data_IF_680375014069
#
_entry.id   IF_680375014069
#
_cell.length_a   1.000
_cell.length_b   1.000
_cell.length_c   1.000
_cell.angle_alpha   90.00
_cell.angle_beta   90.00
_cell.angle_gamma   90.00
#
_symmetry.space_group_name_H-M   'P 1'
#
loop_
_entity.id
_entity.type
_entity.pdbx_description
1 polymer ?
#
# COMPACT_ATOMS: atom_id res chain seq x y z
N UNK A 1 8.71 25.31 5.91
CA UNK A 1 7.40 24.95 6.36
C UNK A 1 7.61 23.73 7.10
N UNK A 2 7.81 23.12 8.59
CA UNK A 2 9.04 22.55 8.72
C UNK A 2 8.29 20.63 8.74
N UNK A 3 8.72 19.88 7.70
CA UNK A 3 8.18 19.26 8.20
C UNK A 3 8.66 17.61 8.90
N UNK A 4 8.95 18.14 10.06
CA UNK A 4 9.33 17.32 11.16
C UNK A 4 8.68 17.22 12.07
N UNK A 5 7.51 17.54 11.99
CA UNK A 5 7.25 17.47 13.29
C UNK A 5 5.14 16.99 13.26
N UNK A 6 5.01 16.12 12.39
CA UNK A 6 3.44 15.39 12.01
C UNK A 6 3.71 13.98 13.42
N UNK A 7 3.14 14.46 13.92
CA UNK A 7 2.69 12.87 14.80
C UNK A 7 2.15 11.91 13.74
N UNK A 8 2.47 10.58 13.75
CA UNK A 8 1.86 9.87 12.88
C UNK A 8 0.61 9.70 13.20
N UNK A 9 0.13 9.17 12.06
CA UNK A 9 -1.92 9.42 12.35
C UNK A 9 -2.14 8.08 13.17
N UNK A 10 -2.86 8.01 13.78
CA UNK A 10 -2.89 6.74 15.00
C UNK A 10 -4.07 6.01 13.38
N UNK A 11 -3.87 4.38 13.60
CA UNK A 11 -4.56 3.22 12.96
C UNK A 11 -4.17 3.26 11.62
N UNK A 12 -2.69 3.74 11.30
CA UNK A 12 -2.13 3.22 10.14
C UNK A 12 -2.27 2.02 9.86
N UNK A 13 -2.80 1.86 8.34
CA UNK A 13 -2.89 0.27 7.82
C UNK A 13 -2.18 0.13 6.20
N UNK A 14 -2.23 -0.57 5.54
CA UNK A 14 -1.51 -1.17 4.37
C UNK A 14 -2.44 -1.49 3.63
N UNK A 15 -3.02 -1.30 2.83
CA UNK A 15 -4.17 -1.87 1.60
C UNK A 15 -3.79 -2.39 0.19
N UNK A 16 -3.75 -3.64 -0.19
CA UNK A 16 -3.34 -4.03 -0.86
C UNK A 16 -4.27 -4.85 -2.06
N UNK A 17 -4.18 -4.06 -3.27
CA UNK A 17 -5.37 -4.27 -4.17
C UNK A 17 -4.67 -5.52 -5.30
N UNK A 18 -5.30 -6.73 -5.59
CA UNK A 18 -4.53 -7.42 -6.68
C UNK A 18 -5.44 -7.83 -7.68
N UNK A 19 -4.89 -7.38 -8.79
CA UNK A 19 -5.58 -7.48 -10.47
C UNK A 19 -6.14 -9.03 -10.76
N UNK A 20 -7.59 -8.95 -10.45
CA UNK A 20 -8.26 -10.76 -10.26
C UNK A 20 -8.53 -11.05 -11.87
N UNK A 21 -8.57 -10.26 -12.35
CA UNK A 21 -8.38 -10.99 -14.09
C UNK A 21 -7.61 -11.31 -14.64
N UNK A 22 -5.95 -11.21 -13.32
CA UNK A 22 -4.67 -12.66 -13.94
C UNK A 22 -4.76 -13.33 -13.69
N UNK A 23 -5.90 -14.42 -12.84
CA UNK A 23 -6.07 -15.43 -12.25
C UNK A 23 -5.28 -15.68 -11.70
N UNK A 24 -4.33 -15.07 -10.85
CA UNK A 24 -2.79 -16.18 -10.35
C UNK A 24 -2.51 -17.05 -10.14
N UNK A 25 -2.06 -18.40 -9.92
CA UNK A 25 -2.29 -19.50 -8.76
C UNK A 25 -1.80 -18.24 -7.53
N UNK A 26 -2.08 -19.03 -6.28
CA UNK A 26 -2.24 -18.90 -5.33
C UNK A 26 0.01 -18.59 -4.63
N UNK A 27 0.76 -18.95 -5.10
CA UNK A 27 2.36 -18.68 -4.70
C UNK A 27 2.55 -17.45 -5.50
N UNK A 28 1.73 -17.01 -6.79
CA UNK A 28 2.50 -15.86 -7.57
C UNK A 28 1.59 -14.81 -6.94
N UNK A 29 0.12 -14.75 -6.50
CA UNK A 29 -0.74 -14.07 -5.88
C UNK A 29 0.27 -13.76 -4.74
N UNK A 30 0.31 -14.41 -3.72
CA UNK A 30 1.20 -14.60 -2.44
C UNK A 30 2.84 -13.50 -2.46
N UNK A 31 3.48 -13.89 -3.87
CA UNK A 31 4.51 -13.38 -3.68
C UNK A 31 4.40 -11.56 -4.51
N UNK A 32 3.21 -11.36 -5.67
CA UNK A 32 3.36 -9.88 -5.63
C UNK A 32 2.44 -9.31 -4.62
N UNK A 33 1.60 -9.76 -3.97
CA UNK A 33 1.27 -8.76 -2.55
C UNK A 33 2.60 -9.19 -1.70
N UNK A 34 3.63 -9.90 -1.44
CA UNK A 34 4.53 -9.23 -0.58
C UNK A 34 5.46 -8.33 -1.12
N UNK A 35 5.74 -8.44 -2.62
CA UNK A 35 6.32 -7.18 -3.47
C UNK A 35 5.49 -5.77 -3.23
N UNK A 36 4.33 -5.93 -3.21
CA UNK A 36 3.48 -4.50 -3.09
C UNK A 36 4.17 -3.81 -1.71
N UNK A 37 3.75 -4.98 -0.49
CA UNK A 37 3.56 -4.57 0.57
C UNK A 37 5.17 -3.79 0.89
N UNK A 38 6.21 -4.17 0.60
CA UNK A 38 8.05 -4.22 1.11
C UNK A 38 8.07 -3.04 -0.11
N UNK A 39 7.40 -2.66 -1.13
CA UNK A 39 7.59 -1.63 -1.91
C UNK A 39 6.65 -0.25 -1.17
N UNK A 40 5.81 -0.64 -0.97
CA UNK A 40 4.87 0.62 -0.78
C UNK A 40 5.46 1.07 0.82
N UNK A 41 5.78 0.14 1.35
CA UNK A 41 6.49 0.97 2.96
C UNK A 41 8.08 1.18 2.20
N UNK A 42 8.54 1.07 1.58
CA UNK A 42 9.79 1.51 1.27
C UNK A 42 9.48 2.90 0.72
N UNK A 43 8.00 3.31 -0.28
CA UNK A 43 7.97 4.73 -0.02
C UNK A 43 7.72 5.60 0.68
N UNK A 44 6.99 4.81 2.15
CA UNK A 44 6.63 5.95 3.20
C UNK A 44 7.49 6.82 3.93
N UNK A 45 6.98 7.65 4.76
CA UNK A 45 8.01 8.44 4.98
C UNK A 45 8.36 7.45 6.64
N UNK A 46 8.87 8.15 7.54
CA UNK A 46 9.88 7.73 8.80
C UNK A 46 8.97 7.71 9.61
N UNK A 47 8.03 8.67 9.81
CA UNK A 47 6.12 8.81 11.03
C UNK A 47 5.68 7.93 10.41
N UNK A 48 5.02 7.56 9.42
CA UNK A 48 3.80 6.90 9.10
C UNK A 48 4.31 5.33 9.23
N UNK A 49 5.72 5.19 8.51
CA UNK A 49 6.54 3.89 8.64
C UNK A 49 7.08 2.92 10.18
N UNK A 50 6.77 4.57 11.15
CA UNK A 50 6.38 3.90 12.45
C UNK A 50 5.67 3.35 13.47
N UNK A 51 4.68 4.57 12.63
CA UNK A 51 2.89 3.78 13.20
C UNK A 51 2.74 2.80 12.83
N UNK A 52 2.75 2.33 11.73
CA UNK A 52 2.32 1.06 10.94
C UNK A 52 3.06 -0.19 11.33
N UNK A 53 4.47 0.16 11.75
CA UNK A 53 4.95 -0.54 12.39
C UNK A 53 4.60 -1.45 14.06
N UNK A 54 4.40 0.10 14.70
CA UNK A 54 4.27 0.14 16.07
C UNK A 54 2.08 -0.59 15.67
N UNK A 55 1.24 -0.49 15.36
CA UNK A 55 0.29 -1.18 15.43
C UNK A 55 -0.11 -2.23 14.41
N UNK A 56 1.27 -3.39 14.50
CA UNK A 56 1.63 -4.58 13.89
C UNK A 56 1.46 -5.03 12.69
N UNK A 57 2.03 -3.47 11.84
CA UNK A 57 1.81 -4.07 10.25
C UNK A 57 0.45 -4.45 9.44
N UNK A 58 -0.51 -4.02 10.02
CA UNK A 58 -2.33 -4.45 9.82
C UNK A 58 -1.92 -3.89 7.86
N UNK A 59 -2.45 -5.18 7.38
CA UNK A 59 -2.32 -5.57 5.97
C UNK A 59 -3.75 -5.93 5.40
N UNK A 60 -4.68 -5.20 4.70
CA UNK A 60 -5.93 -5.59 3.96
C UNK A 60 -5.45 -5.89 2.77
N UNK A 61 -6.14 -7.12 2.47
CA UNK A 61 -5.73 -7.75 0.87
C UNK A 61 -7.17 -7.59 -0.06
N UNK A 62 -7.33 -6.98 -1.07
CA UNK A 62 -8.38 -6.59 -1.79
C UNK A 62 -8.24 -6.76 -3.10
N UNK A 63 -9.22 -7.25 -3.81
CA UNK A 63 -9.10 -7.45 -5.39
C UNK A 63 -9.72 -6.30 -6.14
N UNK A 64 -9.49 -5.99 -7.36
CA UNK A 64 -9.75 -5.33 -8.70
C UNK A 64 -10.01 -6.13 -10.06
N UNK A 65 -10.77 -5.51 -10.45
CA UNK A 65 -11.34 -6.58 -11.53
C UNK A 65 -10.65 -6.21 -12.93
N UNK A 66 -9.97 -5.06 -12.95
CA UNK A 66 -8.47 -4.91 -14.03
C UNK A 66 -7.70 -4.19 -13.74
N UNK A 67 -6.99 -3.83 -14.78
CA UNK A 67 -5.74 -2.90 -14.42
C UNK A 67 -5.97 -1.64 -14.46
N UNK A 68 -7.51 -1.14 -15.06
CA UNK A 68 -7.41 0.35 -14.85
C UNK A 68 -7.78 0.89 -13.52
N UNK A 69 -8.63 -0.28 -12.97
CA UNK A 69 -9.00 0.06 -11.77
C UNK A 69 -7.98 0.24 -10.63
N UNK A 70 -6.21 -0.36 -10.84
CA UNK A 70 -5.05 -0.28 -10.19
C UNK A 70 -4.30 1.16 -10.61
N UNK A 71 -4.58 1.33 -11.78
CA UNK A 71 -4.03 2.91 -12.30
C UNK A 71 -4.85 4.15 -11.57
N UNK A 72 -5.63 4.00 -11.67
CA UNK A 72 -6.96 5.05 -11.25
C UNK A 72 -6.52 5.12 -9.46
N UNK A 73 -6.73 3.72 -8.50
CA UNK A 73 -6.33 3.79 -7.05
C UNK A 73 -4.81 4.55 -7.05
N UNK A 74 -3.37 3.78 -7.73
CA UNK A 74 -2.30 4.96 -7.48
C UNK A 74 -2.77 6.12 -7.50
N UNK A 75 -3.34 6.72 -8.80
CA UNK A 75 -3.34 8.31 -8.85
C UNK A 75 -4.59 8.91 -7.70
N UNK A 76 -4.99 8.04 -7.29
CA UNK A 76 -5.56 8.57 -6.10
C UNK A 76 -4.85 8.81 -4.97
N UNK A 77 -4.07 8.12 -4.73
CA UNK A 77 -3.29 7.57 -4.04
C UNK A 77 -1.98 9.04 -3.65
N UNK A 78 -1.26 9.11 -5.14
CA UNK A 78 -0.53 10.29 -5.23
C UNK A 78 -1.04 11.37 -5.04
N UNK A 79 -2.37 12.01 -5.34
CA UNK A 79 -3.61 12.80 -5.28
C UNK A 79 -3.45 13.70 -4.39
N UNK A 80 -4.14 12.28 -2.86
CA UNK A 80 -3.71 12.68 -1.75
C UNK A 80 -2.35 12.45 -0.35
N UNK A 81 -1.48 12.19 -1.27
CA UNK A 81 0.00 11.91 -0.85
C UNK A 81 0.23 10.59 0.24
N UNK A 82 -0.62 9.86 -0.44
CA UNK A 82 -0.69 8.63 0.46
C UNK A 82 0.61 7.79 0.05
N UNK A 83 1.45 7.14 0.52
CA UNK A 83 2.19 5.95 0.31
C UNK A 83 1.91 4.87 -0.60
N UNK A 84 1.97 4.71 -1.79
CA UNK A 84 1.65 3.76 -3.03
C UNK A 84 2.68 3.14 -3.79
N UNK A 85 2.63 2.21 -3.70
CA UNK A 85 3.46 1.65 -5.10
C UNK A 85 2.54 0.65 -6.12
N UNK A 86 2.88 0.81 -7.40
CA UNK A 86 2.03 -0.39 -8.37
C UNK A 86 3.41 -1.97 -8.70
N UNK A 87 3.12 -2.58 -8.75
CA UNK A 87 4.17 -3.69 -9.19
C UNK A 87 3.64 -4.34 -10.85
#
# INVERSE_FOLDING_TARGET
MDIETRDPPPGVKQVIVVNNALKLPKGKLAAQVAHAAVAAFLEADGPVRQAWLNDGMPKIVLKADDEQTLLALEALAQAQAIPAYLV
#
